data_IF_661193110845
#
_entry.id   IF_661193110845
#
_cell.length_a   1.000
_cell.length_b   1.000
_cell.length_c   1.000
_cell.angle_alpha   90.00
_cell.angle_beta   90.00
_cell.angle_gamma   90.00
#
_symmetry.space_group_name_H-M   'P 1'
#
loop_
_entity.id
_entity.type
_entity.pdbx_description
1 polymer ?
#
# COMPACT_ATOMS: atom_id res chain seq x y z
N UNK A 1 8.72 -5.66 6.41
CA UNK A 1 9.32 -4.78 7.70
C UNK A 1 10.32 -3.99 7.27
N UNK A 2 11.76 -4.43 6.64
CA UNK A 2 12.25 -2.78 5.81
C UNK A 2 11.68 -1.39 5.69
N UNK A 3 11.02 -2.00 4.55
CA UNK A 3 9.59 -0.87 4.19
C UNK A 3 8.78 0.10 5.26
N UNK A 4 8.54 -0.67 6.19
CA UNK A 4 8.04 -0.18 7.61
C UNK A 4 9.27 0.49 8.34
N UNK A 5 10.43 0.12 8.50
CA UNK A 5 11.39 0.72 8.82
C UNK A 5 11.75 2.46 8.96
N UNK A 6 12.07 2.05 7.06
CA UNK A 6 12.41 3.32 6.57
C UNK A 6 11.06 4.59 6.55
N UNK A 7 10.00 3.93 6.54
CA UNK A 7 8.75 4.98 6.52
C UNK A 7 8.65 5.87 8.30
N UNK A 8 8.96 4.90 9.08
CA UNK A 8 8.86 5.41 10.17
C UNK A 8 9.98 6.41 10.30
N UNK A 9 11.47 6.12 9.86
CA UNK A 9 12.39 6.89 10.13
C UNK A 9 11.81 8.69 9.02
N UNK A 10 11.57 7.98 8.43
CA UNK A 10 10.67 9.26 7.13
C UNK A 10 10.00 9.55 8.02
N UNK A 11 8.99 9.71 8.48
CA UNK A 11 7.74 10.20 9.67
C UNK A 11 8.22 11.06 10.26
N UNK A 12 9.39 9.97 11.45
CA UNK A 12 9.90 10.56 12.34
C UNK A 12 10.70 11.66 12.46
N UNK A 13 11.70 11.74 11.35
CA UNK A 13 12.82 12.89 11.17
C UNK A 13 11.92 14.15 10.59
N UNK A 14 10.68 14.08 10.08
CA UNK A 14 10.06 15.43 9.84
C UNK A 14 9.94 16.16 10.73
N UNK A 15 9.43 15.98 12.23
CA UNK A 15 9.56 17.29 13.34
C UNK A 15 11.23 18.07 13.47
N UNK A 16 12.05 17.23 13.08
CA UNK A 16 13.56 17.70 13.56
C UNK A 16 13.74 18.65 12.20
N UNK A 17 13.36 18.51 10.81
CA UNK A 17 13.44 19.29 10.22
C UNK A 17 13.09 20.21 9.25
N UNK A 18 11.92 20.42 9.53
CA UNK A 18 10.54 21.22 9.50
C UNK A 18 9.83 21.50 10.25
N UNK A 19 10.05 22.48 10.79
CA UNK A 19 9.46 23.41 11.69
C UNK A 19 8.96 24.83 11.69
N UNK A 20 8.13 25.37 12.40
CA UNK A 20 8.52 26.87 12.36
C UNK A 20 8.44 27.31 13.36
N UNK A 21 8.31 28.70 13.54
CA UNK A 21 9.13 29.70 14.30
C UNK A 21 9.16 29.15 15.88
N UNK A 22 7.75 28.52 16.30
CA UNK A 22 7.28 28.55 17.28
C UNK A 22 7.93 26.95 17.73
N UNK A 23 8.56 26.08 17.03
CA UNK A 23 9.29 24.68 17.20
C UNK A 23 7.99 23.70 16.93
N UNK A 24 6.83 23.78 16.22
CA UNK A 24 6.02 23.35 15.63
C UNK A 24 6.05 22.38 14.69
N UNK A 25 5.54 21.24 14.30
CA UNK A 25 5.98 20.06 13.05
C UNK A 25 5.28 21.07 12.06
N UNK A 26 5.72 21.21 11.02
CA UNK A 26 4.96 21.49 9.76
C UNK A 26 4.22 20.29 9.21
N UNK A 27 4.87 19.43 9.21
CA UNK A 27 3.86 17.60 9.02
C UNK A 27 3.55 17.00 9.39
N UNK A 28 4.49 15.35 9.64
CA UNK A 28 4.34 14.48 10.58
C UNK A 28 5.05 15.14 12.13
N UNK A 29 3.94 15.08 13.21
CA UNK A 29 4.42 15.73 14.13
C UNK A 29 5.26 14.41 15.12
N UNK A 30 4.77 13.63 14.75
CA UNK A 30 5.71 12.70 15.81
C UNK A 30 7.00 12.40 15.58
N UNK A 31 7.79 12.34 16.53
CA UNK A 31 9.18 12.25 16.29
C UNK A 31 9.96 10.63 16.52
N UNK A 32 11.08 10.54 16.06
CA UNK A 32 11.45 8.83 15.67
C UNK A 32 11.07 8.04 17.63
N UNK A 33 11.13 8.44 18.45
CA UNK A 33 10.54 7.85 19.40
C UNK A 33 9.10 7.10 19.81
N UNK A 34 8.54 8.03 18.64
CA UNK A 34 6.75 7.80 18.47
C UNK A 34 6.51 7.09 17.00
N UNK A 35 7.40 7.65 16.17
CA UNK A 35 6.90 6.97 14.69
C UNK A 35 7.96 5.43 14.79
N UNK A 36 9.25 4.97 15.02
CA UNK A 36 9.06 3.80 15.31
C UNK A 36 8.56 2.54 15.83
N UNK A 37 8.15 3.06 16.99
CA UNK A 37 7.36 1.75 17.67
C UNK A 37 5.96 1.96 16.95
N UNK A 38 5.48 2.69 16.77
CA UNK A 38 4.25 2.74 16.42
C UNK A 38 4.12 2.04 14.98
N UNK A 39 5.11 2.46 14.09
CA UNK A 39 4.94 1.73 12.73
C UNK A 39 5.81 0.30 12.98
N UNK A 40 6.48 0.25 13.59
CA UNK A 40 7.02 -1.72 13.63
C UNK A 40 6.59 -2.45 14.65
N UNK A 41 5.95 -2.22 15.83
CA UNK A 41 5.37 -3.42 16.15
C UNK A 41 4.27 -3.79 15.63
N UNK A 42 3.45 -3.38 14.95
CA UNK A 42 2.19 -4.21 14.08
C UNK A 42 2.90 -4.90 12.51
N UNK A 43 3.68 -4.21 12.02
CA UNK A 43 4.59 -4.47 10.86
C UNK A 43 5.67 -5.85 11.56
N UNK A 44 6.23 -6.02 12.81
CA UNK A 44 6.98 -7.40 13.31
C UNK A 44 5.99 -8.15 13.68
N UNK A 45 4.93 -7.70 14.04
CA UNK A 45 4.07 -8.94 14.87
C UNK A 45 3.12 -8.79 13.70
N UNK A 46 2.00 -8.51 13.55
CA UNK A 46 0.85 -8.86 12.97
C UNK A 46 0.68 -9.00 11.02
N UNK A 47 1.26 -8.15 11.09
CA UNK A 47 1.43 -8.05 9.55
C UNK A 47 2.72 -8.62 8.85
N UNK A 48 3.78 -8.48 9.42
CA UNK A 48 4.64 -9.35 9.02
C UNK A 48 4.38 -10.89 9.26
N UNK A 49 3.97 -11.14 9.98
CA UNK A 49 3.53 -12.47 10.48
C UNK A 49 2.30 -12.88 9.27
N UNK A 50 1.53 -12.13 8.78
CA UNK A 50 0.67 -12.73 7.99
C UNK A 50 1.01 -12.62 6.42
N UNK A 51 2.02 -11.99 6.44
CA UNK A 51 3.11 -11.33 5.36
C UNK A 51 3.66 -12.76 4.92
N UNK A 52 4.40 -13.60 5.43
CA UNK A 52 5.17 -14.65 6.04
C UNK A 52 4.18 -15.69 5.48
N UNK A 53 3.44 -16.08 6.34
CA UNK A 53 2.16 -16.81 6.03
C UNK A 53 1.72 -17.06 4.55
N UNK A 54 0.83 -16.11 4.46
CA UNK A 54 0.25 -15.38 2.98
C UNK A 54 1.11 -15.68 2.14
N UNK A 55 2.49 -15.46 2.06
CA UNK A 55 3.49 -15.44 1.01
C UNK A 55 3.78 -17.38 0.63
N UNK A 56 4.11 -18.08 1.64
CA UNK A 56 3.93 -19.15 1.86
C UNK A 56 3.18 -20.21 1.25
N UNK A 57 1.79 -19.60 2.07
CA UNK A 57 0.71 -20.62 1.26
C UNK A 57 0.53 -20.50 0.16
N UNK A 58 0.75 -19.03 -0.64
CA UNK A 58 0.89 -19.01 -2.27
C UNK A 58 1.74 -19.73 -2.67
N UNK A 59 2.90 -19.64 -2.40
CA UNK A 59 3.97 -20.51 -2.92
C UNK A 59 3.96 -21.38 -3.26
N UNK A 60 3.32 -22.51 -1.92
CA UNK A 60 3.30 -23.69 -1.82
C UNK A 60 2.08 -24.59 -2.83
N UNK A 61 1.17 -23.48 -2.67
CA UNK A 61 -0.02 -23.75 -3.85
C UNK A 61 0.47 -23.74 -5.13
N UNK A 62 1.40 -22.17 -5.83
CA UNK A 62 1.75 -22.24 -6.94
C UNK A 62 2.83 -23.94 -7.22
N UNK A 63 3.54 -24.04 -6.27
CA UNK A 63 4.72 -25.38 -6.74
C UNK A 63 3.78 -26.52 -6.86
N UNK A 64 2.49 -27.11 -6.05
CA UNK A 64 1.82 -28.33 -5.79
C UNK A 64 1.50 -28.05 -7.24
N UNK A 65 0.38 -26.99 -7.78
CA UNK A 65 -0.63 -27.32 -8.81
C UNK A 65 -0.17 -26.65 -10.44
N UNK A 66 1.08 -26.06 -10.10
CA UNK A 66 1.61 -25.65 -11.78
C UNK A 66 3.05 -25.43 -11.21
N UNK A 67 3.73 -26.29 -10.86
CA UNK A 67 5.33 -26.58 -11.37
C UNK A 67 6.25 -26.14 -12.18
N UNK A 68 5.49 -25.69 -13.25
CA UNK A 68 6.33 -25.36 -14.71
C UNK A 68 5.82 -23.46 -14.25
N UNK A 69 5.58 -23.00 -13.53
CA UNK A 69 6.10 -21.64 -13.16
C UNK A 69 6.92 -21.51 -12.36
N UNK A 70 7.32 -21.97 -11.51
CA UNK A 70 9.15 -22.30 -10.79
C UNK A 70 9.88 -22.72 -11.32
N UNK A 71 9.70 -24.29 -12.18
CA UNK A 71 10.88 -24.87 -12.69
C UNK A 71 10.63 -25.35 -14.32
N UNK A 72 11.34 -24.78 -15.09
CA UNK A 72 11.52 -24.60 -16.32
C UNK A 72 11.69 -26.00 -16.69
N UNK A 73 10.63 -26.50 -17.88
CA UNK A 73 10.32 -28.05 -18.56
C UNK A 73 9.39 -29.11 -18.10
N UNK A 74 8.67 -28.43 -17.20
CA UNK A 74 7.07 -28.77 -16.91
C UNK A 74 5.97 -28.75 -17.52
N UNK A 75 5.17 -29.65 -17.86
CA UNK A 75 3.46 -29.05 -18.58
C UNK A 75 2.80 -27.82 -17.54
N UNK A 76 2.48 -26.74 -18.62
CA UNK A 76 1.90 -25.53 -18.04
C UNK A 76 0.45 -25.89 -17.32
N UNK A 77 -0.13 -26.12 -16.78
CA UNK A 77 -1.29 -25.92 -16.42
C UNK A 77 -1.86 -24.42 -15.42
N UNK A 78 -2.16 -23.21 -16.47
CA UNK A 78 -2.27 -22.16 -15.23
C UNK A 78 -3.40 -21.86 -14.65
N UNK A 79 -4.55 -22.72 -15.21
CA UNK A 79 -5.95 -22.80 -14.71
C UNK A 79 -6.20 -22.55 -12.70
N UNK A 80 -5.34 -23.33 -12.32
CA UNK A 80 -5.46 -23.22 -10.92
C UNK A 80 -5.37 -22.08 -10.29
N UNK A 81 -4.03 -21.26 -11.49
CA UNK A 81 -3.52 -19.98 -10.59
C UNK A 81 -4.65 -18.96 -10.99
N UNK A 82 -5.45 -18.47 -11.99
CA UNK A 82 -6.49 -18.19 -12.71
C UNK A 82 -7.63 -18.60 -11.40
N UNK A 83 -7.81 -19.53 -10.89
CA UNK A 83 -8.81 -19.76 -10.16
C UNK A 83 -8.35 -18.87 -8.59
N UNK A 84 -7.21 -19.21 -8.21
CA UNK A 84 -6.28 -18.52 -7.22
C UNK A 84 -6.40 -17.16 -6.76
N UNK A 85 -6.34 -16.56 -8.50
CA UNK A 85 -6.56 -14.91 -8.43
C UNK A 85 -7.99 -14.79 -8.42
N UNK A 86 -8.61 -14.84 -9.34
CA UNK A 86 -10.15 -14.91 -9.08
C UNK A 86 -10.91 -14.92 -7.64
N UNK A 87 -10.27 -15.79 -7.25
CA UNK A 87 -11.05 -15.96 -5.44
C UNK A 87 -10.13 -14.78 -4.76
N UNK A 88 -8.55 -14.51 -5.21
CA UNK A 88 -8.40 -13.24 -4.09
C UNK A 88 -9.03 -12.51 -4.66
N UNK A 89 -8.98 -11.77 -5.66
CA UNK A 89 -10.24 -10.82 -6.48
C UNK A 89 -11.55 -10.47 -5.35
N UNK A 90 -12.23 -11.74 -5.48
CA UNK A 90 -13.24 -11.79 -4.83
C UNK A 90 -13.59 -11.77 -3.40
N UNK A 91 -11.80 -11.92 -2.47
CA UNK A 91 -11.51 -11.24 -1.32
C UNK A 91 -11.53 -10.27 -0.92
N UNK A 92 -11.04 -9.55 -2.17
CA UNK A 92 -10.94 -8.04 -1.38
C UNK A 92 -12.14 -6.80 -1.08
N UNK A 93 -12.96 -6.79 -1.20
CA UNK A 93 -14.09 -6.14 -0.95
C UNK A 93 -13.90 -6.48 0.96
N UNK A 94 -13.73 -7.36 1.41
CA UNK A 94 -13.05 -7.95 3.20
C UNK A 94 -12.31 -7.20 3.73
N UNK A 95 -11.57 -6.23 3.02
CA UNK A 95 -10.83 -4.65 3.44
C UNK A 95 -11.59 -3.65 3.98
N UNK A 96 -12.89 -3.72 3.15
CA UNK A 96 -14.02 -2.75 3.77
C UNK A 96 -14.61 -2.69 5.20
N UNK A 97 -14.40 -3.47 5.46
CA UNK A 97 -14.79 -3.96 6.82
C UNK A 97 -14.05 -3.99 7.99
N UNK A 98 -12.60 -3.26 7.73
CA UNK A 98 -11.66 -2.74 8.81
C UNK A 98 -11.97 -1.52 9.25
N UNK A 99 -12.28 -0.77 10.20
CA UNK A 99 -12.64 -0.20 11.55
C UNK A 99 -11.33 1.14 11.88
N UNK A 100 -11.41 2.25 11.41
CA UNK A 100 -10.00 2.68 11.94
C UNK A 100 -8.75 3.18 10.85
N UNK A 101 -8.30 4.59 11.18
CA UNK A 101 -7.05 4.63 10.04
C UNK A 101 -5.81 4.11 10.37
N UNK A 102 -5.03 4.02 9.73
CA UNK A 102 -3.87 3.61 9.66
C UNK A 102 -2.97 4.66 10.60
N UNK A 103 -2.24 3.95 10.81
CA UNK A 103 -1.39 4.75 11.61
C UNK A 103 -0.61 5.63 9.97
N UNK A 104 0.03 6.74 10.13
CA UNK A 104 0.42 7.98 9.37
C UNK A 104 -0.38 8.22 7.87
N UNK A 105 -1.58 7.78 7.71
CA UNK A 105 -3.18 8.00 7.27
C UNK A 105 -3.79 9.31 7.55
N UNK A 106 -3.12 10.36 8.51
CA UNK A 106 -4.07 11.35 9.17
C UNK A 106 -4.67 12.12 8.24
N UNK A 107 -5.79 12.53 8.14
CA UNK A 107 -6.62 13.99 7.61
C UNK A 107 -5.82 15.03 8.22
N UNK A 108 -6.28 16.39 8.03
CA UNK A 108 -5.42 17.49 8.18
C UNK A 108 -6.84 17.93 9.34
N UNK A 109 -7.94 17.28 9.14
CA UNK A 109 -8.97 17.59 10.35
C UNK A 109 -9.23 16.88 11.35
N UNK A 110 -8.30 15.57 11.52
CA UNK A 110 -8.56 14.50 11.96
C UNK A 110 -6.89 14.36 13.24
N UNK A 111 -6.11 15.21 12.49
CA UNK A 111 -4.48 14.93 13.59
C UNK A 111 -4.59 15.68 15.04
N UNK A 112 -5.07 16.69 14.95
CA UNK A 112 -5.33 17.81 16.12
C UNK A 112 -5.46 16.99 17.30
N UNK A 113 -6.63 15.95 16.77
CA UNK A 113 -7.64 15.09 17.63
C UNK A 113 -6.79 13.64 18.14
N UNK A 114 -5.91 13.52 17.37
CA UNK A 114 -4.83 12.51 17.39
C UNK A 114 -4.43 12.54 18.27
N UNK A 115 -4.36 11.40 19.96
CA UNK A 115 -4.22 10.90 20.81
C UNK A 115 -2.37 10.24 20.73
N UNK A 116 -1.45 11.07 21.15
CA UNK A 116 -0.17 9.86 21.13
C UNK A 116 0.33 10.35 22.54
N UNK A 117 0.89 9.60 23.18
CA UNK A 117 1.02 9.36 24.76
C UNK A 117 0.05 9.59 25.73
N UNK A 118 -1.28 9.59 25.93
CA UNK A 118 -2.29 10.23 26.44
C UNK A 118 -2.71 11.91 26.60
N UNK A 119 -2.25 12.81 25.06
CA UNK A 119 -2.82 14.00 24.82
C UNK A 119 -2.80 13.97 23.38
N UNK A 120 -3.77 14.72 23.25
CA UNK A 120 -3.85 14.70 21.95
C UNK A 120 -2.85 16.19 21.33
N UNK A 121 -2.81 15.71 20.20
CA UNK A 121 -1.74 16.96 19.57
C UNK A 121 -1.94 18.42 19.52
N UNK A 122 -3.52 18.75 19.51
CA UNK A 122 -3.77 20.13 19.77
C UNK A 122 -3.40 21.19 18.88
N UNK A 123 -2.92 20.74 17.82
CA UNK A 123 -2.51 22.02 16.71
C UNK A 123 -2.79 20.80 15.14
N UNK A 124 -2.69 21.61 14.17
CA UNK A 124 -3.17 20.83 12.94
C UNK A 124 -1.66 21.48 12.30
N UNK A 125 -0.93 20.20 11.77
CA UNK A 125 0.69 20.74 11.02
C UNK A 125 0.33 21.76 9.90
N UNK A 126 0.73 22.97 9.36
CA UNK A 126 0.71 24.06 8.89
C UNK A 126 0.63 23.41 7.13
N UNK A 127 1.60 22.56 7.32
CA UNK A 127 2.31 21.91 5.81
C UNK A 127 0.85 21.03 5.27
N UNK A 128 -0.17 20.17 6.25
CA UNK A 128 -0.79 19.69 6.14
C UNK A 128 -2.48 20.33 4.94
N UNK A 129 -2.29 21.55 5.85
CA UNK A 129 -3.22 22.29 4.82
C UNK A 129 -2.84 23.07 3.81
N UNK A 130 -1.26 23.30 4.02
CA UNK A 130 -0.81 24.44 2.81
C UNK A 130 -0.03 24.01 2.20
N UNK A 131 0.10 22.70 2.14
CA UNK A 131 1.24 22.28 1.44
C UNK A 131 1.32 21.47 0.11
N UNK A 132 1.35 20.65 -0.59
CA UNK A 132 1.44 19.96 -1.86
C UNK A 132 -0.16 19.34 -1.87
N UNK A 133 -0.82 19.61 -2.22
CA UNK A 133 -2.55 19.39 -3.11
C UNK A 133 -2.41 18.93 -4.35
N UNK A 134 -2.51 17.05 -4.43
CA UNK A 134 -3.32 17.35 -5.48
C UNK A 134 -4.63 16.28 -5.51
N UNK A 135 -5.50 17.33 -7.22
CA UNK A 135 -6.51 17.07 -6.80
C UNK A 135 -6.94 15.81 -7.81
N UNK A 136 -7.18 14.59 -7.12
CA UNK A 136 -7.67 13.22 -7.70
C UNK A 136 -9.61 13.49 -8.67
N UNK A 137 -9.22 12.59 -9.58
CA UNK A 137 -10.31 12.56 -10.38
C UNK A 137 -11.60 12.01 -9.25
N UNK A 138 -11.30 11.12 -8.80
CA UNK A 138 -12.08 10.44 -7.91
C UNK A 138 -11.75 10.16 -6.43
N UNK A 139 -12.09 11.60 -5.75
CA UNK A 139 -11.25 11.65 -4.08
C UNK A 139 -12.83 10.88 -3.31
N UNK A 140 -11.63 10.34 -2.58
CA UNK A 140 -12.16 9.08 -1.83
C UNK A 140 -13.02 7.97 -2.72
N UNK A 141 -12.06 7.65 -3.84
CA UNK A 141 -12.89 6.35 -4.81
C UNK A 141 -14.44 6.67 -4.92
N UNK A 142 -15.11 7.87 -4.81
CA UNK A 142 -16.48 7.95 -4.70
C UNK A 142 -16.42 8.90 -6.09
N UNK A 143 -17.86 8.69 -6.78
CA UNK A 143 -17.96 9.26 -7.70
C UNK A 143 -19.57 9.70 -7.88
N UNK A 144 -19.82 10.52 -8.12
CA UNK A 144 -21.45 11.88 -8.24
C UNK A 144 -22.02 11.26 -8.58
N UNK A 145 -23.60 11.11 -8.16
CA UNK A 145 -24.23 10.60 -8.71
C UNK A 145 -24.69 8.74 -8.61
N UNK A 146 -23.46 8.58 -7.94
CA UNK A 146 -23.69 6.45 -7.42
C UNK A 146 -23.42 5.93 -6.05
N UNK A 147 -24.10 5.22 -5.24
CA UNK A 147 -23.99 5.14 -3.96
C UNK A 147 -22.55 4.93 -3.67
N UNK A 148 -22.05 4.87 -2.65
CA UNK A 148 -20.50 4.72 -2.12
C UNK A 148 -20.03 3.33 -2.37
N UNK A 149 -20.36 2.52 -2.17
CA UNK A 149 -20.00 0.76 -2.42
C UNK A 149 -19.96 0.87 -3.74
N UNK A 150 -20.78 1.44 -4.90
CA UNK A 150 -20.68 1.37 -6.69
C UNK A 150 -19.34 1.79 -6.97
N UNK A 151 -19.59 3.19 -6.63
CA UNK A 151 -18.25 4.25 -6.46
C UNK A 151 -17.10 4.11 -6.66
N UNK A 152 -16.79 3.00 -5.37
CA UNK A 152 -15.53 2.61 -4.76
C UNK A 152 -15.38 1.25 -5.60
N UNK A 153 -16.19 0.29 -6.33
CA UNK A 153 -15.83 -0.81 -6.99
C UNK A 153 -15.59 -0.16 -8.15
N UNK A 154 -16.59 0.93 -8.86
CA UNK A 154 -16.11 1.16 -9.89
C UNK A 154 -14.68 2.27 -10.36
N UNK A 155 -14.78 2.52 -9.60
CA UNK A 155 -13.24 3.55 -9.42
C UNK A 155 -12.18 2.55 -9.23
N UNK A 156 -12.29 1.24 -8.42
CA UNK A 156 -11.16 0.29 -8.37
C UNK A 156 -10.85 -0.38 -9.76
N UNK A 157 -11.72 -1.00 -10.57
CA UNK A 157 -12.49 -0.79 -11.85
C UNK A 157 -11.31 -1.00 -12.75
N UNK A 158 -11.55 0.63 -12.99
CA UNK A 158 -10.76 1.99 -13.54
C UNK A 158 -9.56 2.21 -13.21
N UNK A 159 -8.93 1.89 -12.22
CA UNK A 159 -7.90 1.81 -11.65
C UNK A 159 -6.98 0.67 -12.25
N UNK A 160 -7.37 -0.47 -11.96
CA UNK A 160 -6.85 -1.66 -12.28
C UNK A 160 -6.50 -1.73 -14.24
N UNK A 161 -7.80 -0.99 -14.91
CA UNK A 161 -7.51 -1.34 -16.25
C UNK A 161 -6.66 -0.27 -16.57
N UNK A 162 -6.43 1.16 -15.50
CA UNK A 162 -5.37 1.88 -16.59
C UNK A 162 -3.89 1.62 -15.93
N UNK A 163 -3.96 0.62 -14.93
CA UNK A 163 -2.45 -0.33 -14.61
C UNK A 163 -2.24 -1.32 -15.55
N UNK A 164 -3.48 -1.90 -16.07
CA UNK A 164 -2.75 -2.36 -17.02
C UNK A 164 -2.37 -2.18 -18.19
N UNK A 165 -3.03 -1.36 -18.88
CA UNK A 165 -2.64 -0.24 -19.75
C UNK A 165 -1.07 0.25 -19.55
N UNK A 166 -0.84 1.16 -18.71
CA UNK A 166 -0.03 1.53 -18.41
C UNK A 166 1.59 0.75 -18.94
N UNK A 167 1.50 -0.82 -17.54
CA UNK A 167 1.93 -1.81 -17.71
C UNK A 167 2.46 -2.44 -19.25
N UNK A 168 1.71 -2.60 -20.05
CA UNK A 168 1.48 -2.97 -21.13
C UNK A 168 2.34 -2.09 -22.53
N UNK A 169 1.50 -0.42 -22.32
CA UNK A 169 2.61 0.40 -22.77
C UNK A 169 4.42 -0.29 -22.64
N UNK A 170 4.82 0.36 -21.27
CA UNK A 170 6.22 0.44 -21.11
C UNK A 170 6.55 -1.36 -21.51
N UNK A 171 5.71 -2.68 -20.94
CA UNK A 171 6.48 -3.77 -21.53
C UNK A 171 6.44 -3.67 -23.26
N UNK A 172 5.96 -3.01 -23.91
CA UNK A 172 6.03 -3.00 -25.52
C UNK A 172 7.22 -2.16 -25.74
N UNK A 173 7.40 -1.10 -25.07
CA UNK A 173 8.49 -0.55 -25.46
C UNK A 173 9.97 -0.79 -24.82
N UNK A 174 10.00 -1.74 -23.86
CA UNK A 174 10.92 -2.65 -23.52
C UNK A 174 11.65 -3.43 -24.97
N UNK A 175 12.95 -3.24 -25.38
CA UNK A 175 13.65 -4.52 -26.12
C UNK A 175 13.70 -5.54 -25.67
N UNK A 176 12.96 -6.76 -26.23
CA UNK A 176 13.16 -8.12 -26.39
C UNK A 176 14.88 -8.52 -25.56
N UNK A 177 15.13 -8.97 -24.02
CA UNK A 177 16.13 -9.52 -23.73
C UNK A 177 16.36 -10.41 -24.63
N UNK A 178 17.57 -10.74 -24.66
CA UNK A 178 18.26 -11.58 -25.76
C UNK A 178 17.84 -13.07 -25.50
N UNK A 179 18.00 -13.55 -26.70
CA UNK A 179 17.87 -15.35 -26.77
C UNK A 179 19.25 -15.91 -26.00
N UNK A 180 19.32 -16.74 -24.78
CA UNK A 180 20.29 -17.60 -24.55
C UNK A 180 20.89 -18.43 -25.39
N UNK A 181 19.86 -18.96 -26.37
CA UNK A 181 20.16 -20.42 -26.92
C UNK A 181 20.97 -21.03 -27.46
N UNK A 182 22.13 -19.99 -27.32
CA UNK A 182 24.11 -20.40 -28.39
C UNK A 182 24.83 -20.24 -28.06
N UNK A 183 24.60 -20.85 -26.40
CA UNK A 183 26.17 -21.83 -26.22
C UNK A 183 25.73 -23.42 -26.00
N UNK A 184 26.17 -24.00 -27.26
CA UNK A 184 26.24 -25.71 -27.07
C UNK A 184 27.88 -26.07 -26.66
#
# INVERSE_FOLDING_TARGET
>A
NAAAFCAAIEFGIQPYLFQNAQGQALYCPYGLNISIPMMMIGHLTLFGAAEVIFTVVIYAFILKTTPGLVHQGEKQNRKPVFALIACLIAAVPMGLLAEGTAWGEWGADEIAQVTSAGSPLGYTPRGMLEGFSFSAIFPDYSMRGLPDAAGYILSAVIGVLLAIILFRLIASGMKNKRDYSTEQ
#
